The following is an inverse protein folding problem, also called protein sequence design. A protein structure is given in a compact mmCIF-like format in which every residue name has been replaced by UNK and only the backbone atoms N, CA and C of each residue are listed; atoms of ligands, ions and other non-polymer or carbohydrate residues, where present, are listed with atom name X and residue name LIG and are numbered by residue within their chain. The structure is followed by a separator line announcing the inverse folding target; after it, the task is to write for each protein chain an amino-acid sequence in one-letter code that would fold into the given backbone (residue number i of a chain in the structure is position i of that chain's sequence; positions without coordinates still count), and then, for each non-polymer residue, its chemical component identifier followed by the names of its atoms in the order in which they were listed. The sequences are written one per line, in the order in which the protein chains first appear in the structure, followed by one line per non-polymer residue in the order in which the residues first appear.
data_IF_087583179919
#
_entry.id   IF_087583179919
#
_cell.length_a   1.000
_cell.length_b   1.000
_cell.length_c   1.000
_cell.angle_alpha   90.00
_cell.angle_beta   90.00
_cell.angle_gamma   90.00
#
_symmetry.space_group_name_H-M   'P 1'
#
loop_
_entity.id
_entity.type
_entity.pdbx_description
1 polymer ?
#
# COMPACT_ATOMS: atom_id res chain seq x y z
N UNK A 1 0.88 -0.01 -19.15
CA UNK A 1 1.04 -0.81 -18.17
C UNK A 1 1.18 -2.21 -18.15
N UNK A 2 2.08 -2.94 -17.63
CA UNK A 2 1.49 -4.51 -17.40
C UNK A 2 1.26 -4.90 -16.38
N UNK A 3 0.08 -5.30 -16.59
CA UNK A 3 -1.65 -5.69 -14.96
C UNK A 3 -2.25 -7.03 -15.77
N UNK A 4 -2.03 -7.57 -15.06
CA UNK A 4 -2.81 -8.98 -15.56
C UNK A 4 -3.65 -9.09 -14.55
N UNK A 5 -4.02 -10.37 -13.75
CA UNK A 5 -5.10 -10.39 -12.62
C UNK A 5 -4.70 -9.61 -12.03
N UNK A 6 -6.16 -8.83 -11.48
CA UNK A 6 -5.83 -8.49 -10.07
C UNK A 6 -6.07 -9.69 -8.81
N UNK A 7 -5.52 -9.34 -8.02
CA UNK A 7 -5.01 -9.86 -6.59
C UNK A 7 -5.90 -9.35 -5.61
N UNK A 8 -5.10 -7.70 -4.98
CA UNK A 8 -5.69 -7.46 -3.86
C UNK A 8 -7.00 -5.88 -4.80
N UNK A 9 -7.98 -5.83 -4.40
CA UNK A 9 -8.59 -4.29 -4.20
C UNK A 9 -9.25 -3.80 -2.75
N UNK A 10 -8.95 -3.09 -2.29
CA UNK A 10 -9.11 -2.76 -0.98
C UNK A 10 -9.02 -1.60 -0.16
N UNK A 11 -9.79 -1.11 0.27
CA UNK A 11 -9.63 0.33 1.18
C UNK A 11 -9.31 0.13 2.26
N UNK A 12 -8.37 0.60 3.19
CA UNK A 12 -7.88 0.35 4.45
C UNK A 12 -8.41 1.75 4.67
N UNK A 13 -9.22 2.60 5.67
CA UNK A 13 -9.19 3.51 6.45
C UNK A 13 -8.03 3.76 7.81
N UNK A 14 -8.04 4.78 7.73
CA UNK A 14 -7.56 5.24 9.36
C UNK A 14 -6.01 6.39 9.11
N UNK A 15 -5.24 7.26 9.94
CA UNK A 15 -4.48 7.89 10.27
C UNK A 15 -3.54 7.43 9.54
N UNK A 16 -2.99 7.33 7.89
CA UNK A 16 -1.89 7.47 7.03
C UNK A 16 -0.70 7.78 7.99
N UNK A 17 0.01 7.21 8.28
CA UNK A 17 1.46 7.10 8.79
C UNK A 17 2.33 6.55 7.83
N UNK A 18 3.49 7.28 8.12
CA UNK A 18 4.90 7.49 7.00
C UNK A 18 5.77 6.52 7.74
N UNK A 19 6.80 6.03 7.32
CA UNK A 19 8.02 5.62 7.92
C UNK A 19 8.48 6.03 8.94
N UNK A 20 8.95 5.90 9.81
CA UNK A 20 10.42 6.41 10.57
C UNK A 20 9.09 7.38 11.87
N UNK A 21 7.36 7.34 11.68
CA UNK A 21 7.09 8.01 12.41
C UNK A 21 6.58 6.77 13.84
N UNK A 22 7.37 6.09 14.10
CA UNK A 22 7.31 4.70 15.60
C UNK A 22 5.85 4.88 16.27
N UNK A 23 4.98 5.75 16.75
CA UNK A 23 4.26 5.68 17.72
C UNK A 23 2.87 5.56 16.75
N UNK A 24 2.45 5.77 15.31
CA UNK A 24 1.42 5.62 14.29
C UNK A 24 2.26 4.80 13.39
N UNK A 25 3.31 4.60 13.26
CA UNK A 25 3.49 3.39 12.22
C UNK A 25 3.32 1.85 12.41
N UNK A 26 3.42 1.49 13.34
CA UNK A 26 3.24 0.20 13.90
C UNK A 26 1.55 -0.26 13.43
N UNK A 27 1.13 1.09 14.21
CA UNK A 27 0.16 0.37 14.21
C UNK A 27 -0.96 0.37 12.82
N UNK A 28 -0.66 1.78 11.75
CA UNK A 28 -1.08 1.59 10.87
C UNK A 28 -0.60 0.49 9.78
N UNK A 29 0.44 0.00 9.97
CA UNK A 29 1.54 -1.04 8.97
C UNK A 29 0.35 -2.66 9.95
N UNK A 30 0.32 -2.53 11.09
CA UNK A 30 -0.70 -3.77 11.48
C UNK A 30 -2.02 -3.71 10.91
N UNK A 31 -2.90 -2.77 11.07
CA UNK A 31 -4.27 -2.23 10.51
C UNK A 31 -4.30 -3.09 8.93
N UNK A 32 -3.44 -2.59 7.57
CA UNK A 32 -3.12 -2.81 6.77
C UNK A 32 -2.88 -4.33 6.14
N UNK A 33 -1.57 -4.96 7.25
CA UNK A 33 -1.92 -6.31 7.57
C UNK A 33 -3.21 -7.36 7.50
N UNK A 34 -3.54 -6.93 8.85
CA UNK A 34 -4.88 -7.60 9.14
C UNK A 34 -6.12 -7.16 7.93
N UNK A 35 -6.23 -6.56 7.27
CA UNK A 35 -6.88 -6.12 5.85
C UNK A 35 -6.40 -7.15 4.45
N UNK A 36 -4.99 -7.76 4.87
CA UNK A 36 -4.52 -8.02 3.52
C UNK A 36 -4.76 -9.35 3.81
N UNK A 37 -4.06 -9.89 5.48
CA UNK A 37 -3.94 -11.62 5.42
C UNK A 37 -5.19 -12.32 5.25
N UNK A 38 -6.40 -12.13 4.88
CA UNK A 38 -7.77 -12.75 4.53
C UNK A 38 -7.47 -13.03 3.02
N UNK A 39 -7.08 -11.92 2.00
CA UNK A 39 -7.15 -12.07 0.91
C UNK A 39 -6.24 -12.78 0.31
N UNK A 40 -5.20 -13.16 0.96
CA UNK A 40 -3.72 -13.45 0.19
C UNK A 40 -3.71 -15.75 0.47
N UNK A 41 -4.06 -15.94 -0.25
CA UNK A 41 -3.38 -17.53 -0.98
C UNK A 41 -1.86 -17.87 -1.27
N UNK A 42 -1.62 -17.53 -2.17
CA UNK A 42 -0.34 -17.30 -2.60
C UNK A 42 0.11 -16.22 -3.73
N UNK A 43 1.21 -15.43 -3.18
CA UNK A 43 2.26 -14.23 -3.38
C UNK A 43 2.25 -14.49 -5.28
N UNK A 44 1.85 -13.55 -6.34
CA UNK A 44 2.83 -13.34 -7.49
C UNK A 44 3.90 -13.63 -7.46
N UNK A 45 4.52 -14.14 -8.33
CA UNK A 45 6.33 -14.02 -8.40
C UNK A 45 6.67 -12.78 -8.78
N UNK A 46 6.09 -11.83 -9.72
CA UNK A 46 6.50 -10.66 -10.01
C UNK A 46 4.64 -9.65 -10.10
N UNK A 47 4.99 -8.47 -9.73
CA UNK A 47 3.81 -7.85 -9.40
C UNK A 47 3.72 -6.05 -9.63
N UNK A 48 2.36 -5.32 -10.16
CA UNK A 48 2.47 -4.22 -10.06
C UNK A 48 1.49 -3.54 -8.90
N UNK A 49 1.89 -2.89 -8.17
CA UNK A 49 1.29 -2.52 -7.01
C UNK A 49 0.60 -0.76 -7.37
N UNK A 50 -0.77 -0.55 -7.02
CA UNK A 50 -1.30 0.92 -6.70
C UNK A 50 -1.45 1.49 -5.48
N UNK A 51 -1.28 2.50 -5.11
CA UNK A 51 -1.58 2.93 -3.75
C UNK A 51 -1.94 3.95 -4.06
N UNK A 52 -3.22 4.42 -3.76
CA UNK A 52 -4.05 5.78 -3.22
C UNK A 52 -3.97 6.40 -2.34
N UNK A 53 -3.45 7.41 -1.73
CA UNK A 53 -3.47 7.84 -0.22
C UNK A 53 -4.54 9.25 -0.82
N UNK A 54 -5.46 8.84 0.40
CA UNK A 54 -6.07 10.38 0.73
C UNK A 54 -5.83 10.90 2.26
N UNK A 55 -5.42 11.67 2.05
CA UNK A 55 -4.85 12.25 3.45
C UNK A 55 -5.18 13.81 3.60
N UNK A 56 -5.40 14.09 4.89
CA UNK A 56 -5.63 15.62 5.17
C UNK A 56 -4.91 16.93 4.26
N UNK A 57 -6.07 17.73 3.92
CA UNK A 57 -4.85 18.66 3.08
C UNK A 57 -4.06 19.05 4.09
N UNK A 58 -4.39 19.97 5.10
CA UNK A 58 -3.14 19.73 6.10
C UNK A 58 -1.98 19.48 6.19
N UNK A 59 -1.95 17.69 5.89
CA UNK A 59 -1.08 17.24 6.08
C UNK A 59 -0.29 16.98 4.48
N UNK A 60 -1.15 17.06 3.26
CA UNK A 60 -0.53 16.79 2.39
C UNK A 60 0.79 16.99 1.87
N UNK A 61 1.32 17.67 2.28
CA UNK A 61 2.79 18.64 2.04
C UNK A 61 3.53 18.31 3.49
N UNK A 62 3.01 18.22 4.41
CA UNK A 62 3.45 18.04 5.53
C UNK A 62 4.71 16.39 6.21
N UNK A 63 5.81 16.13 5.37
CA UNK A 63 6.71 15.00 5.36
C UNK A 63 6.00 13.93 4.92
N UNK A 64 4.79 13.70 4.21
CA UNK A 64 3.74 12.69 3.46
C UNK A 64 4.70 12.45 2.13
N UNK A 65 5.79 12.07 2.60
CA UNK A 65 6.70 11.89 0.50
C UNK A 65 6.55 10.44 0.54
N UNK A 66 5.71 10.38 -0.71
CA UNK A 66 5.06 9.23 -1.77
C UNK A 66 5.97 7.61 -1.46
N UNK A 67 7.44 7.46 -1.21
CA UNK A 67 8.09 6.74 -0.91
C UNK A 67 7.87 6.25 0.73
N UNK A 68 8.09 7.69 1.30
CA UNK A 68 8.11 7.21 3.23
C UNK A 68 6.40 6.82 3.29
N UNK A 69 5.24 6.63 2.43
CA UNK A 69 4.01 6.35 2.41
C UNK A 69 4.25 5.36 2.18
N UNK A 70 4.74 4.87 1.42
CA UNK A 70 4.37 3.12 0.35
C UNK A 70 5.50 2.36 1.07
N UNK A 71 6.34 2.74 1.97
CA UNK A 71 7.05 1.61 2.55
C UNK A 71 6.36 1.20 3.78
N UNK A 72 5.76 1.36 4.44
CA UNK A 72 4.92 1.07 5.58
C UNK A 72 3.68 -0.08 5.28
N UNK A 73 3.43 0.55 3.54
CA UNK A 73 2.27 -0.27 2.75
C UNK A 73 3.13 -1.77 2.43
N UNK A 74 4.30 -1.41 2.34
CA UNK A 74 5.17 -2.36 1.39
C UNK A 74 5.31 -3.52 2.06
N UNK A 75 6.18 -3.21 3.19
CA UNK A 75 6.66 -4.20 4.21
C UNK A 75 4.76 -4.81 5.15
N UNK A 76 3.75 -3.94 4.87
CA UNK A 76 2.46 -4.66 5.78
C UNK A 76 2.13 -5.67 4.60
N UNK A 77 2.09 -5.63 3.05
CA UNK A 77 1.90 -6.97 2.31
C UNK A 77 2.77 -7.57 1.86
N UNK A 78 3.96 -7.34 2.16
CA UNK A 78 5.00 -8.66 2.60
C UNK A 78 4.96 -9.65 4.00
N UNK A 79 4.86 -8.96 4.85
CA UNK A 79 4.25 -9.39 6.45
C UNK A 79 2.83 -10.31 6.22
N UNK A 80 1.69 -9.37 5.55
CA UNK A 80 0.61 -10.35 5.23
C UNK A 80 0.89 -11.60 3.79
N UNK A 81 2.42 -11.93 3.45
CA UNK A 81 2.29 -12.74 2.23
C UNK A 81 1.67 -12.28 1.00
N UNK A 82 1.73 -11.54 1.15
CA UNK A 82 0.49 -10.61 -0.37
C UNK A 82 1.20 -10.70 -1.58
N UNK A 83 2.79 -9.99 -1.02
CA UNK A 83 4.35 -10.03 -1.95
C UNK A 83 5.27 -10.83 -1.30
N UNK A 84 6.08 -11.45 -2.39
CA UNK A 84 7.28 -12.35 -1.52
C UNK A 84 8.23 -11.18 -0.87
N UNK A 85 8.67 -10.10 -1.73
CA UNK A 85 9.38 -9.21 -1.26
C UNK A 85 9.53 -7.97 -2.28
N UNK A 86 9.90 -7.02 -1.90
CA UNK A 86 9.95 -5.46 -2.50
C UNK A 86 10.67 -5.82 -4.51
N UNK A 87 11.87 -6.84 -4.23
CA UNK A 87 12.39 -6.88 -5.54
C UNK A 87 11.24 -7.43 -6.65
N UNK A 88 10.42 -8.13 -6.57
CA UNK A 88 9.52 -8.58 -7.14
C UNK A 88 8.01 -7.74 -7.51
N UNK A 89 8.69 -6.24 -6.91
CA UNK A 89 7.41 -4.78 -7.24
C UNK A 89 8.04 -4.40 -8.54
N UNK A 90 7.69 -4.76 -9.31
CA UNK A 90 8.09 -4.41 -11.04
C UNK A 90 7.32 -2.79 -11.63
N UNK A 91 6.18 -2.78 -10.69
CA UNK A 91 6.00 -1.17 -10.99
C UNK A 91 4.92 -0.73 -9.62
N UNK A 92 5.35 0.02 -9.20
CA UNK A 92 4.56 1.31 -7.89
C UNK A 92 4.20 2.30 -8.60
N UNK A 93 2.82 2.64 -8.58
CA UNK A 93 2.49 3.70 -9.04
C UNK A 93 1.53 4.29 -7.74
N UNK A 94 2.46 5.58 -7.19
CA UNK A 94 1.71 6.10 -5.75
C UNK A 94 1.29 7.81 -6.18
N UNK A 95 -0.20 7.83 -5.50
CA UNK A 95 -0.83 8.63 -6.01
C UNK A 95 -1.21 9.54 -4.66
N UNK A 96 -1.07 10.81 -4.12
CA UNK A 96 -1.37 11.20 -3.13
C UNK A 96 -2.72 12.25 -3.13
N UNK A 97 -3.83 12.26 -2.87
CA UNK A 97 -5.22 13.23 -3.09
C UNK A 97 -5.75 13.84 -1.80
N UNK A 98 -6.32 15.11 -1.64
CA UNK A 98 -6.95 15.12 -0.74
C UNK A 98 -8.14 14.46 -0.12
N UNK A 99 -7.78 14.08 1.33
CA UNK A 99 -9.23 13.80 1.94
C UNK A 99 -9.98 15.29 2.02
N UNK A 100 -11.50 14.64 1.83
CA UNK A 100 -12.80 15.26 2.57
C UNK A 100 -13.42 14.87 3.87
N UNK A 101 -12.95 13.67 4.21
CA UNK A 101 -13.14 12.59 5.31
C UNK A 101 -12.21 12.13 5.97
N UNK A 102 -12.39 10.59 6.34
CA UNK A 102 -11.33 9.85 6.88
C UNK A 102 -10.34 9.41 6.06
N UNK A 103 -8.67 9.73 6.71
CA UNK A 103 -8.23 9.27 5.82
C UNK A 103 -8.21 7.95 5.57
N UNK A 104 -7.27 7.28 4.49
CA UNK A 104 -7.38 6.07 3.70
C UNK A 104 -6.02 5.69 2.80
N UNK A 105 -6.08 4.77 2.40
CA UNK A 105 -5.33 4.20 1.58
C UNK A 105 -5.89 3.26 0.54
N UNK A 106 -6.37 3.27 -0.83
CA UNK A 106 -6.30 2.38 -1.92
C UNK A 106 -5.85 1.26 -2.28
N UNK A 107 -5.81 0.21 -2.21
CA UNK A 107 -3.93 -0.99 -2.43
C UNK A 107 -4.79 -1.51 -3.63
N UNK A 108 -4.73 -2.05 -4.75
CA UNK A 108 -4.45 -2.68 -5.72
C UNK A 108 -3.19 -3.43 -5.88
N UNK A 109 -3.01 -4.67 -6.29
CA UNK A 109 -2.55 -5.44 -6.27
C UNK A 109 -2.57 -6.35 -7.84
N UNK A 110 -1.80 -6.04 -8.70
CA UNK A 110 -1.98 -7.17 -9.71
C UNK A 110 -0.63 -8.06 -10.24
N UNK A 111 -0.78 -9.30 -10.58
CA UNK A 111 -0.02 -10.14 -11.28
C UNK A 111 0.91 -9.44 -12.53
N UNK A 112 2.05 -9.59 -12.80
CA UNK A 112 3.28 -8.80 -13.23
C UNK A 112 2.78 -9.47 -15.10
N UNK A 113 2.40 -8.84 -15.79
CA UNK A 113 2.58 -9.90 -17.71
C UNK A 113 4.08 -9.61 -17.62
N UNK A 114 5.07 -10.94 -17.69
CA UNK A 114 5.80 -10.95 -19.19
C UNK A 114 5.58 -11.12 -19.90
N UNK A 115 6.07 -10.91 -21.22
CA UNK A 115 6.04 -11.45 -22.03
C UNK A 115 7.29 -12.45 -22.27
#
# INVERSE_FOLDING_TARGET
MMRGQKIIDIIVVGRVSVWANPPYEAPWKNKITEAVKPITESPPKNCSIRLQFYISEERLTAGNDVDNLAKPVLDALKVAGAIVDDPFVFNLDVTKFPATDEEKVHIELWQWITH
#
